data_IF_543314295074
#
_entry.id   IF_543314295074
#
_cell.length_a   1.000
_cell.length_b   1.000
_cell.length_c   1.000
_cell.angle_alpha   90.00
_cell.angle_beta   90.00
_cell.angle_gamma   90.00
#
_symmetry.space_group_name_H-M   'P 1'
#
loop_
_entity.id
_entity.type
_entity.pdbx_description
1 polymer ?
#
# COMPACT_ATOMS: atom_id res chain seq x y z
N UNK A 1 -15.55 -12.32 42.95
CA UNK A 1 -16.55 -12.49 41.72
C UNK A 1 -15.12 -12.44 40.60
N UNK A 2 -14.79 -13.60 40.33
CA UNK A 2 -13.99 -13.27 39.00
C UNK A 2 -14.09 -12.97 38.05
N UNK A 3 -13.10 -11.48 37.64
CA UNK A 3 -12.86 -10.84 36.63
C UNK A 3 -12.35 -11.56 35.21
N UNK A 4 -13.42 -12.04 34.31
CA UNK A 4 -12.97 -12.71 33.22
C UNK A 4 -11.76 -11.92 32.39
N UNK A 5 -10.96 -12.03 32.73
CA UNK A 5 -9.60 -12.08 31.46
C UNK A 5 -9.81 -11.89 29.90
N UNK A 6 -10.47 -11.16 29.36
CA UNK A 6 -10.46 -10.86 27.48
C UNK A 6 -9.04 -11.83 27.36
N UNK A 7 -8.97 -12.83 27.10
CA UNK A 7 -7.75 -13.55 26.46
C UNK A 7 -7.80 -12.47 24.98
N UNK A 8 -6.86 -11.83 25.08
CA UNK A 8 -6.67 -10.99 23.91
C UNK A 8 -5.42 -12.31 22.50
N UNK A 9 -7.06 -12.53 21.64
CA UNK A 9 -6.78 -13.47 20.65
C UNK A 9 -5.22 -12.90 20.02
N UNK A 10 -4.19 -13.33 20.02
CA UNK A 10 -2.85 -12.90 19.72
C UNK A 10 -2.78 -13.81 18.52
N UNK A 11 -3.98 -13.65 17.38
CA UNK A 11 -4.15 -14.46 16.15
C UNK A 11 -2.83 -13.87 15.34
N UNK A 12 -1.87 -14.97 14.58
CA UNK A 12 -1.02 -14.79 13.79
C UNK A 12 -1.53 -13.61 12.94
N UNK A 13 -0.87 -12.62 13.31
CA UNK A 13 -0.35 -11.59 11.65
C UNK A 13 0.02 -12.30 11.15
N UNK A 14 -0.56 -12.70 9.67
CA UNK A 14 0.25 -13.06 8.82
C UNK A 14 1.21 -12.51 8.26
N UNK A 15 2.50 -12.71 7.86
CA UNK A 15 3.72 -12.60 8.19
C UNK A 15 3.95 -11.54 7.03
N UNK A 16 2.85 -11.18 6.02
CA UNK A 16 3.05 -10.49 5.03
C UNK A 16 2.42 -8.81 5.52
N UNK A 17 1.14 -9.57 5.91
CA UNK A 17 0.13 -8.07 6.50
C UNK A 17 1.29 -7.55 7.61
N UNK A 18 1.93 -7.86 8.48
CA UNK A 18 3.04 -7.41 9.48
C UNK A 18 4.11 -6.83 8.24
N UNK A 19 4.56 -7.24 7.26
CA UNK A 19 5.46 -6.80 6.66
C UNK A 19 4.96 -5.44 5.58
N UNK A 20 3.54 -5.40 5.36
CA UNK A 20 3.07 -4.19 4.48
C UNK A 20 3.05 -2.94 5.75
N UNK A 21 2.45 -3.73 6.79
CA UNK A 21 2.42 -2.50 8.23
C UNK A 21 3.83 -1.94 8.22
N UNK A 22 4.94 -2.43 8.29
CA UNK A 22 6.43 -1.67 8.44
C UNK A 22 6.52 -0.88 7.26
N UNK A 23 6.09 -1.37 6.27
CA UNK A 23 6.56 -0.22 5.05
C UNK A 23 5.76 0.90 4.74
N UNK A 24 5.02 0.58 5.09
CA UNK A 24 3.63 1.85 5.43
C UNK A 24 4.10 2.81 6.54
N UNK A 25 5.05 2.79 7.70
CA UNK A 25 5.03 3.22 8.60
C UNK A 25 6.22 4.35 8.50
N UNK A 26 7.48 3.15 7.62
CA UNK A 26 8.58 3.85 6.83
C UNK A 26 8.27 5.20 5.91
N UNK A 27 7.16 5.19 5.59
CA UNK A 27 7.27 6.21 4.19
C UNK A 27 6.94 7.62 4.48
N UNK A 28 6.41 7.48 5.96
CA UNK A 28 5.74 8.72 6.38
C UNK A 28 4.36 8.94 5.98
N UNK A 29 3.67 8.49 4.98
CA UNK A 29 2.26 8.81 3.94
C UNK A 29 1.18 8.02 5.29
N UNK A 30 0.24 8.89 4.76
CA UNK A 30 -1.21 8.28 5.44
C UNK A 30 -1.10 6.51 5.42
N UNK A 31 -1.39 6.20 6.57
CA UNK A 31 -1.43 4.89 6.31
C UNK A 31 -2.47 3.92 5.75
N UNK A 32 -3.38 4.54 5.96
CA UNK A 32 -4.85 4.07 5.39
C UNK A 32 -4.92 3.87 4.08
N UNK A 33 -4.35 5.22 3.40
CA UNK A 33 -4.32 5.52 2.28
C UNK A 33 -3.64 4.60 1.64
N UNK A 34 -2.10 4.46 2.02
CA UNK A 34 -1.18 3.88 1.18
C UNK A 34 -1.46 2.12 1.63
N UNK A 35 -1.87 1.74 2.41
CA UNK A 35 -2.19 0.79 2.71
C UNK A 35 -2.91 0.18 1.47
N UNK A 36 -3.86 0.89 1.50
CA UNK A 36 -5.16 0.67 0.59
C UNK A 36 -4.93 0.43 -1.07
N UNK A 37 -3.73 1.50 -1.21
CA UNK A 37 -3.36 1.68 -2.56
C UNK A 37 -2.35 0.22 -2.89
N UNK A 38 -1.08 -0.31 -1.62
CA UNK A 38 -0.75 -1.34 -2.25
C UNK A 38 -1.17 -2.34 -1.97
N UNK A 39 -2.32 -2.90 -1.55
CA UNK A 39 -3.17 -3.65 -1.51
C UNK A 39 -3.91 -3.97 -3.14
N UNK A 40 -4.68 -2.78 -3.74
CA UNK A 40 -5.21 -2.91 -5.27
C UNK A 40 -4.31 -3.19 -6.13
N UNK A 41 -2.60 -3.05 -5.92
CA UNK A 41 -2.03 -2.96 -6.63
C UNK A 41 -1.76 -4.41 -6.28
N UNK A 42 -1.44 -5.37 -5.65
CA UNK A 42 -1.21 -6.54 -4.88
C UNK A 42 -1.92 -7.73 -6.04
N UNK A 43 -3.23 -7.36 -5.85
CA UNK A 43 -4.50 -7.71 -5.93
C UNK A 43 -4.62 -7.77 -7.41
N UNK A 44 -4.64 -6.60 -8.24
CA UNK A 44 -4.36 -6.60 -9.91
C UNK A 44 -2.95 -7.43 -10.07
N UNK A 45 -2.02 -7.74 -9.12
CA UNK A 45 -1.27 -8.89 -9.22
C UNK A 45 -1.21 -10.22 -9.24
N UNK A 46 -2.43 -10.39 -8.56
CA UNK A 46 -2.47 -11.75 -7.88
C UNK A 46 -1.47 -12.14 -7.10
N UNK A 47 -1.25 -11.48 -6.55
CA UNK A 47 -0.22 -11.27 -5.06
C UNK A 47 -1.13 -11.52 -3.62
N UNK A 48 -0.81 -13.20 -3.12
CA UNK A 48 -1.52 -13.48 -1.99
C UNK A 48 -0.91 -12.42 -0.82
N UNK A 49 -1.58 -11.64 -0.34
CA UNK A 49 -1.12 -10.73 0.93
C UNK A 49 -0.98 -12.11 2.22
N UNK A 50 -1.23 -13.05 1.96
CA UNK A 50 -0.78 -14.10 3.01
C UNK A 50 0.43 -14.55 2.92
N UNK A 51 1.24 -14.70 1.84
CA UNK A 51 2.34 -14.91 1.59
C UNK A 51 3.47 -13.96 1.08
N UNK A 52 3.14 -12.72 1.52
CA UNK A 52 3.95 -11.47 0.86
C UNK A 52 5.46 -11.58 1.11
N UNK A 53 6.10 -11.45 0.24
CA UNK A 53 7.57 -11.10 0.72
C UNK A 53 8.39 -9.91 0.18
N UNK A 54 9.33 -9.65 0.64
CA UNK A 54 9.68 -7.97 0.49
C UNK A 54 9.92 -7.92 -1.06
N UNK A 55 10.11 -9.01 -1.99
CA UNK A 55 10.26 -8.68 -3.57
C UNK A 55 9.29 -8.37 -4.29
N UNK A 56 8.13 -8.79 -4.06
CA UNK A 56 6.75 -8.75 -4.22
C UNK A 56 6.17 -7.08 -3.82
N UNK A 57 6.67 -6.61 -2.64
CA UNK A 57 5.95 -5.50 -1.84
C UNK A 57 6.93 -4.69 -2.33
N UNK A 58 8.25 -4.54 -2.65
CA UNK A 58 9.13 -3.59 -3.20
C UNK A 58 8.19 -3.56 -5.26
N UNK A 59 7.81 -4.58 -5.68
CA UNK A 59 7.22 -4.39 -6.95
C UNK A 59 6.28 -3.74 -6.95
N UNK A 60 5.69 -4.17 -5.97
CA UNK A 60 4.33 -3.20 -5.80
C UNK A 60 4.20 -1.56 -5.30
N UNK A 61 5.94 -1.50 -4.39
CA UNK A 61 5.62 -0.14 -4.21
C UNK A 61 6.58 0.47 -5.04
N UNK A 62 7.00 -0.04 -6.11
CA UNK A 62 8.31 0.51 -7.24
C UNK A 62 6.46 0.76 -8.59
N UNK A 63 6.14 -0.46 -8.52
CA UNK A 63 4.30 0.35 -9.21
C UNK A 63 3.61 1.32 -9.09
N UNK A 64 3.52 1.41 -7.54
CA UNK A 64 3.03 2.84 -6.93
C UNK A 64 3.41 3.71 -7.48
N UNK A 65 4.81 3.70 -7.18
CA UNK A 65 5.68 5.36 -7.58
C UNK A 65 5.41 5.64 -9.30
N UNK A 66 5.52 4.51 -10.19
CA UNK A 66 5.64 4.59 -11.42
C UNK A 66 4.13 5.05 -11.75
N UNK A 67 2.74 4.78 -10.83
CA UNK A 67 1.58 5.36 -11.30
C UNK A 67 1.34 6.58 -11.08
N UNK A 68 1.89 7.16 -9.93
CA UNK A 68 2.21 8.57 -9.18
C UNK A 68 2.70 9.36 -10.77
N UNK A 69 4.19 9.04 -10.76
CA UNK A 69 5.28 10.12 -11.58
C UNK A 69 4.19 9.52 -13.08
N UNK A 70 3.91 8.85 -13.69
CA UNK A 70 3.42 9.03 -14.99
C UNK A 70 1.83 9.77 -14.45
N UNK A 71 0.95 9.82 -13.55
CA UNK A 71 -0.07 10.89 -13.21
C UNK A 71 0.07 11.85 -13.51
N UNK A 72 0.90 12.25 -12.36
CA UNK A 72 1.83 13.48 -12.13
C UNK A 72 2.17 14.17 -14.05
N UNK A 73 2.73 13.55 -14.47
CA UNK A 73 3.20 14.10 -15.85
C UNK A 73 2.26 13.93 -16.67
N UNK A 74 1.19 13.18 -16.81
CA UNK A 74 -0.02 13.49 -17.91
C UNK A 74 -0.31 14.60 -17.20
N UNK A 75 -1.29 15.19 -16.64
CA UNK A 75 -1.25 16.40 -15.53
C UNK A 75 -0.54 17.38 -15.95
N UNK A 76 0.58 17.53 -16.42
CA UNK A 76 1.76 18.08 -16.57
C UNK A 76 1.66 18.62 -18.17
N UNK A 77 1.58 17.91 -19.01
CA UNK A 77 0.93 17.82 -20.52
C UNK A 77 -0.31 18.09 -20.45
N UNK A 78 -1.36 18.35 -19.98
CA UNK A 78 -2.32 19.14 -20.31
C UNK A 78 -2.32 20.45 -19.96
N UNK A 79 -1.60 20.73 -19.31
CA UNK A 79 -1.80 22.30 -18.63
C UNK A 79 -1.13 23.09 -19.94
N UNK A 80 -0.30 22.56 -21.12
CA UNK A 80 0.32 23.31 -21.84
C UNK A 80 -0.69 23.65 -22.73
N UNK A 81 -1.72 23.19 -22.99
CA UNK A 81 -2.81 22.97 -23.69
C UNK A 81 -3.79 24.12 -24.08
N UNK A 82 -3.86 24.83 -22.84
CA UNK A 82 -4.91 26.32 -22.27
C UNK A 82 -4.80 27.09 -22.66
N UNK A 83 -3.66 27.61 -23.32
CA UNK A 83 -2.91 29.01 -23.48
C UNK A 83 -3.01 29.38 -25.23
N UNK A 84 -4.04 28.74 -25.64
CA UNK A 84 -4.01 29.05 -27.11
C UNK A 84 -5.49 29.13 -27.34
N UNK A 85 -6.83 30.25 -26.68
CA UNK A 85 -8.02 30.58 -27.31
C UNK A 85 -8.14 31.80 -26.76
#
# INVERSE_FOLDING_TARGET
>A
MPQKKKKQLIGRRKKGDALLTHVVKLTGLPTEVLTKELKEILERKNINLNNLNLEQLRTAAASYVREIMTSLLDRCHLRKNDSLH
#
